data_IF_721770737456
#
_entry.id   IF_721770737456
#
_cell.length_a   1.000
_cell.length_b   1.000
_cell.length_c   1.000
_cell.angle_alpha   90.00
_cell.angle_beta   90.00
_cell.angle_gamma   90.00
#
_symmetry.space_group_name_H-M   'P 1'
#
loop_
_entity.id
_entity.type
_entity.pdbx_description
1 polymer ?
#
# COMPACT_ATOMS: atom_id res chain seq x y z
N UNK A 1 29.37 -20.06 25.85
CA UNK A 1 28.21 -20.27 25.50
C UNK A 1 28.28 -21.70 25.25
N UNK A 2 27.46 -22.28 25.49
CA UNK A 2 27.01 -23.72 25.05
C UNK A 2 27.24 -23.69 23.38
N UNK A 3 27.72 -25.10 22.90
CA UNK A 3 27.60 -24.98 21.37
C UNK A 3 26.38 -25.60 20.97
N UNK A 4 26.00 -24.71 19.90
CA UNK A 4 23.93 -25.01 19.36
C UNK A 4 23.90 -25.95 19.12
N UNK A 5 25.61 -27.29 18.63
CA UNK A 5 25.39 -28.45 18.09
C UNK A 5 25.06 -29.06 19.43
N UNK A 6 25.20 -28.89 20.73
CA UNK A 6 25.32 -30.25 21.82
C UNK A 6 23.52 -29.69 21.89
N UNK A 7 23.43 -28.58 22.15
CA UNK A 7 22.27 -28.34 22.49
C UNK A 7 20.98 -28.70 21.19
N UNK A 8 21.81 -29.08 20.09
CA UNK A 8 20.41 -29.45 19.04
C UNK A 8 20.26 -30.99 19.35
N UNK A 9 21.91 -31.65 19.92
CA UNK A 9 21.55 -32.95 20.18
C UNK A 9 20.62 -33.31 21.44
N UNK A 10 20.36 -32.43 22.13
CA UNK A 10 19.38 -32.85 23.17
C UNK A 10 17.88 -32.99 23.12
N UNK A 11 17.85 -32.41 21.87
CA UNK A 11 16.11 -32.54 20.92
C UNK A 11 16.52 -33.52 19.87
N UNK A 12 17.74 -34.03 19.97
CA UNK A 12 17.45 -35.79 18.97
C UNK A 12 18.00 -34.86 17.45
N UNK A 13 18.47 -33.58 17.70
CA UNK A 13 19.20 -32.75 15.80
C UNK A 13 20.61 -33.27 16.12
N UNK A 14 21.22 -34.30 14.79
CA UNK A 14 22.81 -34.06 14.88
C UNK A 14 23.26 -33.35 13.81
N UNK A 15 24.35 -32.77 13.66
CA UNK A 15 25.17 -32.21 12.73
C UNK A 15 26.27 -31.23 13.39
N UNK A 16 26.59 -30.49 12.67
CA UNK A 16 27.17 -29.45 12.85
C UNK A 16 27.39 -28.02 12.43
N UNK A 17 28.02 -26.96 13.27
CA UNK A 17 27.83 -26.14 12.59
C UNK A 17 29.14 -25.61 11.66
N UNK A 18 28.33 -25.03 10.75
CA UNK A 18 29.97 -24.78 9.56
C UNK A 18 30.05 -23.44 9.37
N UNK A 19 29.65 -22.75 9.96
CA UNK A 19 29.86 -21.33 9.90
C UNK A 19 29.10 -20.58 10.66
N UNK A 20 29.44 -18.83 10.67
CA UNK A 20 28.50 -17.59 11.20
C UNK A 20 28.32 -16.85 10.72
N UNK A 21 27.13 -15.94 9.98
CA UNK A 21 27.20 -14.62 9.70
C UNK A 21 27.02 -13.63 10.25
N UNK A 22 27.58 -12.47 10.79
CA UNK A 22 27.07 -11.86 11.62
C UNK A 22 26.66 -10.00 10.76
N UNK A 23 25.58 -10.30 10.86
CA UNK A 23 24.24 -9.02 10.39
C UNK A 23 24.13 -7.47 11.29
N UNK A 24 23.71 -7.08 10.86
CA UNK A 24 23.81 -5.39 11.80
C UNK A 24 22.51 -5.74 12.94
N UNK A 25 21.62 -6.65 12.91
CA UNK A 25 20.08 -6.96 13.70
C UNK A 25 20.30 -8.46 13.89
N UNK A 26 20.68 -9.52 13.21
CA UNK A 26 20.69 -11.10 13.58
C UNK A 26 22.27 -11.45 13.57
N UNK A 27 22.41 -12.48 14.12
CA UNK A 27 23.79 -13.33 14.08
C UNK A 27 23.27 -14.80 13.44
N UNK A 28 23.37 -14.93 12.11
CA UNK A 28 23.04 -16.31 11.56
C UNK A 28 24.39 -17.39 11.75
N UNK A 29 24.29 -18.60 12.07
CA UNK A 29 24.74 -19.30 12.08
C UNK A 29 24.21 -20.51 11.16
N UNK A 30 25.15 -20.94 10.58
CA UNK A 30 25.20 -22.21 9.85
C UNK A 30 25.18 -23.49 10.18
N UNK A 31 24.13 -24.25 10.32
CA UNK A 31 24.07 -25.71 10.60
C UNK A 31 24.03 -26.49 9.69
N UNK A 32 25.04 -28.03 9.62
CA UNK A 32 24.48 -28.47 8.23
C UNK A 32 24.01 -30.10 9.09
N UNK A 33 22.51 -30.50 8.70
CA UNK A 33 21.82 -31.41 9.61
C UNK A 33 22.48 -32.75 9.22
N UNK A 34 22.82 -33.70 9.56
CA UNK A 34 22.83 -35.41 9.18
C UNK A 34 21.56 -35.25 8.07
N UNK A 35 21.94 -35.99 7.30
CA UNK A 35 20.83 -36.44 6.45
C UNK A 35 20.16 -37.09 6.58
N UNK A 36 18.47 -36.96 6.48
CA UNK A 36 17.28 -37.22 7.08
C UNK A 36 16.39 -36.74 8.09
N UNK A 37 17.22 -35.66 8.50
CA UNK A 37 16.82 -34.67 9.54
C UNK A 37 15.56 -33.90 8.99
N UNK A 38 14.30 -33.58 10.13
CA UNK A 38 13.26 -33.14 9.30
C UNK A 38 13.11 -31.71 10.36
N UNK A 39 12.79 -31.12 8.90
CA UNK A 39 12.97 -29.44 9.88
C UNK A 39 11.87 -29.28 10.61
N UNK A 40 10.60 -30.16 10.57
CA UNK A 40 9.56 -29.55 11.54
C UNK A 40 9.89 -30.54 12.84
N UNK A 41 11.04 -31.45 12.99
CA UNK A 41 11.39 -31.70 14.10
C UNK A 41 12.50 -30.16 14.71
N UNK A 42 12.86 -29.53 14.39
CA UNK A 42 13.48 -28.84 15.20
C UNK A 42 11.97 -27.39 15.13
N UNK A 43 11.65 -26.94 14.51
CA UNK A 43 10.70 -26.12 14.53
C UNK A 43 9.81 -26.21 15.36
N UNK A 44 9.38 -27.63 15.67
CA UNK A 44 8.73 -27.60 16.98
C UNK A 44 9.16 -27.68 18.28
N UNK A 45 10.54 -27.18 18.51
CA UNK A 45 11.49 -27.08 19.63
C UNK A 45 12.12 -25.85 19.79
N UNK A 46 11.41 -24.83 19.02
CA UNK A 46 12.19 -23.78 18.88
C UNK A 46 12.51 -22.85 19.87
N UNK A 47 11.34 -22.62 20.53
CA UNK A 47 11.18 -22.21 22.11
C UNK A 47 12.16 -23.06 23.16
N UNK A 48 11.86 -24.34 23.22
CA UNK A 48 12.85 -25.24 24.07
C UNK A 48 14.29 -24.59 24.15
N UNK A 49 14.54 -24.95 22.05
CA UNK A 49 15.97 -24.79 21.96
C UNK A 49 16.73 -23.24 22.45
N UNK A 50 15.47 -22.22 22.22
CA UNK A 50 15.94 -20.67 22.49
C UNK A 50 16.40 -20.45 24.04
N UNK A 51 15.23 -20.97 24.53
CA UNK A 51 15.30 -20.64 26.12
C UNK A 51 16.65 -21.57 26.52
N UNK A 52 17.14 -22.51 26.17
CA UNK A 52 18.72 -23.57 26.61
C UNK A 52 19.85 -21.98 25.98
N UNK A 53 19.83 -21.31 25.03
CA UNK A 53 20.72 -20.99 24.36
C UNK A 53 21.14 -19.63 25.00
N UNK A 54 19.96 -19.29 26.01
CA UNK A 54 19.95 -18.10 26.66
C UNK A 54 19.60 -16.73 25.81
N UNK A 55 18.71 -17.18 24.18
CA UNK A 55 17.86 -16.21 23.58
C UNK A 55 16.86 -15.54 23.39
N UNK A 56 16.24 -14.63 23.42
CA UNK A 56 15.02 -14.23 23.36
C UNK A 56 14.57 -14.68 22.30
N UNK A 57 14.70 -14.53 21.36
CA UNK A 57 14.48 -14.74 20.04
C UNK A 57 14.93 -15.85 18.67
N UNK A 58 14.81 -17.02 18.32
CA UNK A 58 15.11 -17.73 17.83
C UNK A 58 14.32 -18.32 16.43
N UNK A 59 14.86 -18.12 15.19
CA UNK A 59 14.36 -18.38 14.20
C UNK A 59 15.36 -19.29 12.86
N UNK A 60 14.96 -20.20 12.61
CA UNK A 60 15.33 -21.34 11.27
C UNK A 60 14.90 -21.39 10.35
N UNK A 61 15.73 -21.19 9.25
CA UNK A 61 15.44 -21.01 7.84
C UNK A 61 16.68 -22.28 6.60
N UNK A 62 15.85 -22.45 5.80
CA UNK A 62 16.80 -23.65 4.81
C UNK A 62 17.93 -22.27 4.24
N UNK A 63 18.98 -22.48 4.14
CA UNK A 63 19.78 -21.92 3.33
C UNK A 63 19.61 -22.31 1.70
N UNK A 64 18.90 -21.81 0.63
CA UNK A 64 18.72 -21.72 -0.64
C UNK A 64 19.98 -22.25 -1.23
N UNK A 65 19.84 -23.07 -1.74
CA UNK A 65 21.22 -23.73 -2.77
C UNK A 65 22.52 -24.63 -2.06
N UNK A 66 21.68 -24.74 -0.85
CA UNK A 66 22.57 -25.88 0.19
C UNK A 66 21.86 -26.81 0.95
N UNK A 67 22.28 -27.68 1.68
CA UNK A 67 21.54 -28.71 2.64
C UNK A 67 21.70 -28.09 4.31
N UNK A 68 22.18 -26.65 4.29
CA UNK A 68 22.28 -26.00 5.60
C UNK A 68 21.03 -25.37 5.95
N UNK A 69 20.79 -25.60 7.17
CA UNK A 69 19.62 -24.88 8.05
C UNK A 69 20.51 -23.23 8.35
N UNK A 70 20.09 -21.98 8.99
CA UNK A 70 20.39 -20.83 9.19
C UNK A 70 19.61 -20.62 10.42
N UNK A 71 20.45 -20.52 11.76
CA UNK A 71 19.91 -20.44 12.85
C UNK A 71 20.20 -19.14 13.25
N UNK A 72 19.09 -18.14 13.05
CA UNK A 72 18.96 -16.45 13.49
C UNK A 72 18.92 -16.00 15.01
N UNK A 73 19.81 -15.48 15.20
CA UNK A 73 19.37 -14.93 16.68
C UNK A 73 19.96 -13.42 16.99
N UNK A 74 19.62 -12.67 17.96
CA UNK A 74 19.61 -11.18 18.11
C UNK A 74 21.10 -11.08 17.80
N UNK A 75 21.73 -10.28 17.38
CA UNK A 75 23.14 -9.52 17.31
C UNK A 75 23.32 -9.08 18.28
N UNK A 76 24.74 -9.65 19.20
CA UNK A 76 25.16 -9.19 20.56
C UNK A 76 25.18 -7.67 20.81
N UNK A 77 25.23 -6.97 19.49
CA UNK A 77 24.98 -4.82 19.49
C UNK A 77 24.59 -4.71 18.21
N UNK A 78 23.08 -4.51 17.98
CA UNK A 78 22.19 -4.13 17.21
C UNK A 78 22.66 -3.37 16.74
N UNK A 79 23.21 -2.88 15.05
CA UNK A 79 23.62 -1.75 14.68
C UNK A 79 22.55 -1.47 13.67
N UNK A 80 22.13 0.25 13.53
CA UNK A 80 21.57 1.08 12.71
C UNK A 80 21.45 1.23 11.69
N UNK A 81 21.12 0.38 10.43
CA UNK A 81 21.13 0.99 9.32
C UNK A 81 20.79 2.21 8.68
N UNK A 82 21.80 3.20 8.22
CA UNK A 82 21.66 4.20 7.82
C UNK A 82 20.90 4.51 6.38
N UNK A 83 20.06 5.12 6.39
CA UNK A 83 19.74 5.75 5.20
C UNK A 83 20.15 6.39 4.44
N UNK A 84 20.74 7.47 4.90
CA UNK A 84 21.24 8.82 4.20
C UNK A 84 22.68 7.64 3.65
N UNK A 85 23.49 6.69 4.26
CA UNK A 85 24.33 6.14 4.06
C UNK A 85 24.50 5.57 2.69
N UNK A 86 23.17 4.41 2.66
CA UNK A 86 22.49 4.28 1.34
C UNK A 86 22.22 4.63 0.20
N UNK A 87 21.54 5.80 0.17
CA UNK A 87 21.40 6.90 -0.92
C UNK A 87 22.23 7.41 -1.32
N UNK A 88 23.51 7.88 -0.21
CA UNK A 88 24.54 8.39 -1.12
C UNK A 88 25.39 7.56 -1.97
N UNK A 89 25.14 6.13 -1.66
CA UNK A 89 26.52 5.16 -1.88
C UNK A 89 26.38 5.32 -3.94
N UNK A 90 27.34 4.69 -4.21
CA UNK A 90 27.37 4.76 -5.70
C UNK A 90 26.44 3.36 -6.26
N UNK A 91 26.53 2.64 -5.47
CA UNK A 91 25.68 0.78 -5.64
C UNK A 91 24.16 2.24 -5.61
N UNK A 92 23.75 2.50 -4.89
CA UNK A 92 22.08 3.07 -4.93
C UNK A 92 22.36 4.04 -6.30
N UNK A 93 23.10 4.96 -6.31
CA UNK A 93 23.06 5.89 -7.64
C UNK A 93 22.94 5.34 -8.98
N UNK A 94 23.47 3.90 -9.03
CA UNK A 94 23.73 3.01 -10.31
C UNK A 94 22.43 1.88 -10.32
N UNK A 95 21.41 2.11 -9.67
CA UNK A 95 20.61 1.21 -9.52
C UNK A 95 19.87 1.01 -10.58
N UNK A 96 19.19 0.03 -11.74
CA UNK A 96 18.91 0.36 -12.78
C UNK A 96 17.11 -0.43 -12.09
N UNK A 97 16.24 0.52 -12.39
CA UNK A 97 14.78 0.46 -12.30
C UNK A 97 14.11 1.58 -12.73
N UNK A 98 12.83 1.53 -13.18
CA UNK A 98 11.96 2.48 -13.18
C UNK A 98 11.90 3.27 -12.07
N UNK A 99 11.31 2.53 -11.05
CA UNK A 99 10.78 3.02 -9.66
C UNK A 99 11.60 2.17 -8.30
N UNK A 100 13.34 2.53 -8.44
CA UNK A 100 14.16 1.48 -7.44
C UNK A 100 13.64 2.30 -5.73
N UNK A 101 13.41 1.35 -5.12
CA UNK A 101 13.13 1.78 -3.79
C UNK A 101 14.19 0.70 -2.96
N UNK A 102 15.06 1.26 -1.84
CA UNK A 102 15.69 0.73 -0.53
C UNK A 102 14.88 0.11 0.21
N UNK A 103 15.33 -1.11 0.33
CA UNK A 103 14.05 -2.20 1.43
C UNK A 103 15.25 -2.00 2.69
N UNK A 104 16.20 -1.71 2.25
CA UNK A 104 17.34 -2.63 3.55
C UNK A 104 18.72 -2.76 3.33
N UNK A 105 18.75 -3.69 4.22
CA UNK A 105 20.14 -4.52 3.95
C UNK A 105 19.52 -6.06 3.96
N UNK A 106 20.32 -7.05 3.50
CA UNK A 106 20.48 -8.32 4.12
C UNK A 106 20.65 -8.75 5.54
N UNK A 107 20.62 -9.69 5.81
CA UNK A 107 21.35 -10.80 7.02
C UNK A 107 22.69 -10.20 7.32
N UNK A 108 23.67 -10.44 5.37
CA UNK A 108 24.58 -10.19 5.75
C UNK A 108 25.17 -8.32 5.68
N UNK A 109 24.29 -7.65 5.84
CA UNK A 109 24.42 -6.09 5.87
C UNK A 109 24.42 -6.18 4.35
N UNK A 110 24.38 -6.68 3.16
CA UNK A 110 24.83 -5.85 1.56
C UNK A 110 22.97 -4.90 1.82
N UNK A 111 23.16 -4.40 0.56
CA UNK A 111 22.17 -3.16 0.41
C UNK A 111 21.00 -4.16 -0.25
N UNK A 112 19.80 -4.65 -0.20
CA UNK A 112 18.50 -4.53 -0.94
C UNK A 112 17.87 -3.61 -1.37
N UNK A 113 17.36 -3.81 -2.77
CA UNK A 113 16.71 -2.75 -3.80
C UNK A 113 15.69 -3.59 -4.43
N UNK A 114 14.96 -2.61 -4.78
CA UNK A 114 13.37 -3.58 -5.68
C UNK A 114 12.97 -2.67 -6.66
N UNK A 115 12.31 -2.92 -7.54
CA UNK A 115 11.97 -1.63 -8.30
C UNK A 115 10.18 -2.20 -8.63
N UNK A 116 9.84 -0.64 -7.75
CA UNK A 116 8.19 -0.90 -7.98
C UNK A 116 7.22 -1.22 -8.90
N UNK A 117 7.96 -0.57 -9.99
CA UNK A 117 7.54 -0.77 -11.28
C UNK A 117 7.24 -2.50 -11.99
N UNK A 118 8.15 -2.99 -11.35
CA UNK A 118 8.30 -4.08 -11.74
C UNK A 118 7.36 -5.12 -10.67
N UNK A 119 7.27 -5.27 -9.28
CA UNK A 119 6.73 -5.29 -8.32
C UNK A 119 4.62 -5.26 -8.42
N UNK A 120 4.71 -4.84 -9.28
CA UNK A 120 4.03 -3.45 -9.47
C UNK A 120 3.25 -2.72 -8.48
N UNK A 121 2.65 -3.37 -7.43
CA UNK A 121 2.06 -2.90 -6.52
C UNK A 121 2.59 -3.51 -4.91
N UNK A 122 2.51 -3.29 -3.98
CA UNK A 122 3.72 -3.53 -2.73
C UNK A 122 2.24 -3.26 -1.22
N UNK A 123 2.22 -4.69 -0.62
CA UNK A 123 1.29 -4.59 0.56
C UNK A 123 2.35 -4.97 1.85
N UNK A 124 2.03 -3.83 2.61
CA UNK A 124 3.05 -3.83 3.98
C UNK A 124 2.13 -4.12 5.36
N UNK A 125 2.39 -4.50 5.84
CA UNK A 125 2.26 -4.76 7.11
C UNK A 125 2.54 -4.91 8.23
N UNK A 126 2.69 -4.49 9.79
CA UNK A 126 3.58 -4.50 10.34
C UNK A 126 2.72 -3.71 11.89
N UNK A 127 3.18 -4.01 12.93
CA UNK A 127 2.85 -3.56 13.93
C UNK A 127 3.35 -2.28 14.54
N UNK A 128 2.79 -1.27 15.71
CA UNK A 128 3.07 0.01 15.60
C UNK A 128 4.59 -0.44 16.50
N UNK A 129 5.78 0.14 16.17
CA UNK A 129 6.82 0.35 16.63
C UNK A 129 7.81 -0.85 15.62
N UNK A 130 7.18 -1.36 14.56
CA UNK A 130 7.49 -2.95 14.21
C UNK A 130 8.53 -1.98 13.35
N UNK A 131 8.48 -0.79 12.49
CA UNK A 131 9.38 0.30 11.90
C UNK A 131 8.64 0.30 10.44
N UNK A 132 7.44 -0.27 10.01
CA UNK A 132 6.80 -0.02 9.19
C UNK A 132 7.07 1.69 8.83
N UNK A 133 6.23 2.83 9.41
CA UNK A 133 6.48 4.47 8.78
C UNK A 133 7.51 4.51 8.32
N UNK A 134 8.68 3.77 9.19
CA UNK A 134 10.28 4.51 8.81
C UNK A 134 10.51 3.69 7.74
N UNK A 135 10.15 2.43 7.19
CA UNK A 135 10.35 1.68 6.35
C UNK A 135 9.17 2.75 4.55
N UNK A 136 7.95 2.95 4.87
CA UNK A 136 7.32 3.58 4.15
C UNK A 136 7.88 4.96 3.78
N UNK A 137 8.76 5.94 4.66
CA UNK A 137 9.43 6.93 4.21
C UNK A 137 10.72 6.64 3.76
N UNK A 138 11.50 5.68 4.05
CA UNK A 138 12.22 5.30 3.32
C UNK A 138 12.43 5.10 1.40
N UNK A 139 11.21 4.18 1.52
CA UNK A 139 10.85 4.01 0.07
C UNK A 139 10.49 5.01 -0.65
N UNK A 140 9.70 5.79 -0.35
CA UNK A 140 9.09 7.62 -0.68
C UNK A 140 10.52 7.84 -0.95
N UNK A 141 11.58 8.62 -0.13
CA UNK A 141 12.64 9.01 -0.28
C UNK A 141 13.47 8.17 -1.51
N UNK A 142 14.00 7.16 -1.16
CA UNK A 142 14.26 6.52 -2.27
C UNK A 142 13.80 6.51 -3.70
N UNK A 143 12.70 6.90 -4.36
CA UNK A 143 11.90 7.28 -5.06
C UNK A 143 12.13 9.09 -5.65
N UNK A 144 12.19 9.56 -4.51
CA UNK A 144 12.52 11.03 -4.37
C UNK A 144 14.01 11.46 -5.13
N UNK A 145 14.82 10.60 -4.39
CA UNK A 145 16.87 10.38 -4.86
C UNK A 145 16.80 9.95 -6.52
N UNK A 146 15.97 9.16 -6.61
CA UNK A 146 16.05 8.74 -8.10
C UNK A 146 15.45 9.55 -9.37
N UNK A 147 14.09 10.40 -8.70
CA UNK A 147 13.31 10.83 -9.67
C UNK A 147 12.85 12.40 -9.47
N UNK A 148 12.83 13.35 -10.90
CA UNK A 148 12.51 14.20 -10.78
C UNK A 148 11.17 14.65 -10.23
N UNK A 149 10.54 16.13 -9.81
CA UNK A 149 9.00 15.85 -9.34
C UNK A 149 8.26 15.80 -11.03
N UNK A 150 8.73 16.37 -11.58
CA UNK A 150 8.19 15.61 -13.12
C UNK A 150 7.60 14.76 -13.62
N UNK A 151 8.35 13.44 -13.61
CA UNK A 151 8.53 12.57 -13.45
C UNK A 151 7.63 11.30 -12.57
N UNK A 152 7.54 11.99 -11.24
CA UNK A 152 7.31 10.81 -10.45
C UNK A 152 6.15 11.96 -9.16
N UNK A 153 4.80 11.28 -9.45
CA UNK A 153 3.95 12.10 -8.54
C UNK A 153 3.17 11.20 -7.09
N UNK A 154 3.27 11.51 -6.04
CA UNK A 154 2.61 10.92 -4.82
C UNK A 154 1.17 11.39 -4.64
N UNK A 155 0.01 10.39 -4.53
CA UNK A 155 -0.79 10.54 -3.32
C UNK A 155 -0.75 9.70 -2.48
N UNK A 156 -0.81 10.82 -1.03
CA UNK A 156 -0.51 10.22 0.36
C UNK A 156 -1.81 10.20 1.03
N UNK A 157 -2.48 8.92 1.12
CA UNK A 157 -3.73 8.98 2.21
C UNK A 157 -3.04 8.47 3.80
N UNK A 158 -3.27 9.21 4.90
CA UNK A 158 -3.12 9.46 6.31
C UNK A 158 -4.58 9.67 7.18
N UNK A 159 -5.55 8.76 7.41
CA UNK A 159 -6.44 8.94 8.23
C UNK A 159 -6.24 9.54 9.83
N UNK A 160 -4.85 9.00 10.09
CA UNK A 160 -4.37 9.41 11.13
C UNK A 160 -3.70 10.79 11.22
N UNK A 161 -3.23 11.51 10.59
CA UNK A 161 -2.52 12.63 10.41
C UNK A 161 -1.17 12.67 11.02
N UNK A 162 -0.70 11.64 11.30
CA UNK A 162 0.35 11.30 12.12
C UNK A 162 2.01 11.64 10.73
N UNK A 163 1.43 9.87 10.16
CA UNK A 163 3.03 10.17 9.16
C UNK A 163 3.10 10.60 8.08
N UNK A 164 2.41 11.15 7.21
CA UNK A 164 2.71 12.10 6.30
C UNK A 164 2.47 13.80 5.85
N UNK A 165 2.55 13.86 7.68
CA UNK A 165 2.53 15.27 7.54
C UNK A 165 3.26 16.35 6.99
N UNK A 166 4.56 15.69 7.44
CA UNK A 166 6.38 16.36 7.13
C UNK A 166 5.96 16.51 4.75
N UNK A 167 5.39 15.39 4.80
CA UNK A 167 5.18 15.64 2.93
C UNK A 167 4.22 16.98 2.78
N UNK A 168 3.65 17.73 3.40
CA UNK A 168 3.21 18.59 2.11
C UNK A 168 3.38 19.70 2.28
N UNK A 169 2.87 19.96 1.32
CA UNK A 169 3.64 20.88 0.56
C UNK A 169 5.19 21.26 -0.09
N UNK A 170 5.26 19.87 -1.03
CA UNK A 170 6.09 19.06 -1.43
C UNK A 170 5.72 19.02 -3.03
N UNK A 171 6.60 18.97 -3.97
CA UNK A 171 6.61 19.51 -5.37
C UNK A 171 6.65 18.04 -5.73
N UNK A 172 6.19 17.12 -4.99
CA UNK A 172 6.09 15.58 -5.64
C UNK A 172 4.84 15.55 -4.93
N UNK A 173 4.08 15.97 -4.67
CA UNK A 173 2.83 15.45 -4.47
C UNK A 173 1.60 16.52 -5.47
N UNK A 174 0.67 15.23 -5.81
CA UNK A 174 -0.43 15.59 -6.74
C UNK A 174 -1.70 16.22 -6.06
N UNK A 175 -2.19 16.03 -4.33
CA UNK A 175 -2.90 16.97 -4.08
C UNK A 175 -2.27 16.95 -2.50
N UNK A 176 -2.49 17.94 -1.52
CA UNK A 176 -2.11 17.79 -0.34
C UNK A 176 -2.40 16.46 0.42
N UNK A 177 -1.42 15.69 1.70
CA UNK A 177 -2.07 14.58 2.07
C UNK A 177 -3.20 14.29 2.60
N UNK A 178 -4.45 13.34 2.13
CA UNK A 178 -5.60 13.19 2.04
C UNK A 178 -5.79 12.30 3.44
N UNK A 179 -6.17 13.33 4.38
CA UNK A 179 -6.53 12.70 5.83
C UNK A 179 -7.67 12.45 6.43
N UNK A 180 -9.10 12.60 5.16
CA UNK A 180 -10.43 12.43 5.09
C UNK A 180 -10.41 11.24 4.67
N UNK A 181 -11.37 10.16 5.07
CA UNK A 181 -12.13 9.21 4.42
C UNK A 181 -12.82 9.53 3.68
N UNK A 182 -13.93 10.07 3.44
CA UNK A 182 -14.45 10.36 1.73
C UNK A 182 -13.96 11.21 0.95
N UNK A 183 -12.72 11.84 1.34
CA UNK A 183 -11.96 12.55 -0.06
C UNK A 183 -11.13 11.05 0.08
N UNK A 184 -10.87 10.49 0.39
CA UNK A 184 -9.65 9.31 0.49
C UNK A 184 -10.71 8.62 -0.59
N UNK A 185 -11.56 8.18 -0.55
CA UNK A 185 -12.68 7.12 -1.55
C UNK A 185 -12.76 7.81 -2.59
N UNK A 186 -13.17 9.37 -2.61
CA UNK A 186 -13.23 9.96 -3.63
C UNK A 186 -11.62 10.13 -4.63
N UNK A 187 -10.71 10.27 -4.20
CA UNK A 187 -9.24 10.23 -4.27
C UNK A 187 -8.80 9.05 -5.35
N UNK A 188 -9.18 8.09 -5.05
CA UNK A 188 -8.94 6.37 -5.14
C UNK A 188 -10.08 6.37 -6.51
N UNK A 189 -11.25 6.89 -6.57
CA UNK A 189 -11.81 6.93 -7.94
C UNK A 189 -11.02 7.68 -8.93
N UNK A 190 -10.72 8.70 -8.45
CA UNK A 190 -10.22 9.88 -9.38
C UNK A 190 -8.60 9.11 -9.69
N UNK A 191 -7.92 8.03 -9.07
CA UNK A 191 -6.99 7.67 -9.57
C UNK A 191 -7.11 6.71 -10.93
N UNK A 192 -8.59 5.94 -10.81
CA UNK A 192 -9.55 4.89 -11.58
C UNK A 192 -9.69 5.72 -12.62
N UNK A 193 -10.22 6.73 -12.56
CA UNK A 193 -10.56 7.57 -13.76
C UNK A 193 -8.88 8.26 -14.42
N UNK A 194 -8.32 8.33 -14.12
CA UNK A 194 -6.87 9.32 -14.43
C UNK A 194 -5.95 7.71 -15.21
N UNK A 195 -6.33 6.62 -14.59
CA UNK A 195 -6.00 5.72 -15.17
C UNK A 195 -6.42 5.12 -16.32
N UNK A 196 -8.21 5.32 -16.51
CA UNK A 196 -8.46 4.97 -18.08
C UNK A 196 -8.50 6.38 -18.84
N UNK A 197 -8.41 7.54 -18.12
CA UNK A 197 -7.77 8.54 -19.39
C UNK A 197 -6.29 8.12 -20.00
N UNK A 198 -5.65 7.90 -19.07
CA UNK A 198 -3.99 7.44 -19.71
C UNK A 198 -4.63 5.82 -20.46
N UNK A 199 -4.96 5.38 -20.43
CA UNK A 199 -5.23 4.31 -21.46
C UNK A 199 -5.67 4.75 -22.54
N UNK A 200 -6.82 5.87 -22.47
CA UNK A 200 -7.27 6.57 -24.05
C UNK A 200 -6.43 7.28 -24.82
N UNK A 201 -5.33 8.01 -23.61
CA UNK A 201 -4.07 8.53 -24.68
C UNK A 201 -3.58 7.43 -25.32
N UNK A 202 -2.96 6.45 -24.50
CA UNK A 202 -2.42 5.50 -25.25
C UNK A 202 -2.68 4.94 -26.14
N UNK A 203 -4.33 4.58 -26.27
CA UNK A 203 -5.03 4.08 -27.79
C UNK A 203 -4.53 5.15 -29.26
N UNK A 204 -4.58 6.32 -28.64
CA UNK A 204 -4.72 7.69 -29.60
C UNK A 204 -3.34 7.78 -29.69
N UNK A 205 -2.15 7.12 -29.15
CA UNK A 205 -0.73 7.55 -29.96
C UNK A 205 -0.33 5.84 -30.21
N UNK A 206 -0.93 4.59 -30.30
CA UNK A 206 -0.90 3.82 -30.73
C UNK A 206 0.63 2.91 -29.58
N UNK A 207 0.63 3.31 -28.59
CA UNK A 207 1.69 2.82 -27.42
C UNK A 207 0.88 1.86 -26.35
N UNK A 208 1.55 1.00 -25.91
CA UNK A 208 0.92 0.02 -25.09
C UNK A 208 0.84 0.25 -23.13
N UNK A 209 1.85 0.81 -22.83
CA UNK A 209 2.36 1.38 -21.48
C UNK A 209 2.88 2.78 -21.09
N UNK A 210 3.00 3.28 -20.25
CA UNK A 210 3.59 4.62 -19.60
C UNK A 210 4.98 4.53 -20.72
N UNK A 211 5.87 3.41 -20.66
CA UNK A 211 7.27 3.33 -21.32
C UNK A 211 7.47 3.79 -22.50
N UNK A 212 6.49 3.08 -23.43
CA UNK A 212 6.52 3.59 -24.48
C UNK A 212 5.96 5.04 -24.81
N UNK A 213 5.15 5.38 -23.96
CA UNK A 213 4.11 6.93 -24.33
C UNK A 213 5.80 7.41 -23.96
N UNK A 214 6.73 7.28 -22.74
CA UNK A 214 7.45 8.37 -22.75
C UNK A 214 8.77 8.59 -23.98
N UNK A 215 8.66 7.53 -24.77
CA UNK A 215 9.54 7.32 -25.76
C UNK A 215 9.01 8.16 -27.30
N UNK A 216 7.75 8.06 -27.32
CA UNK A 216 7.43 8.55 -28.03
C UNK A 216 6.65 9.82 -28.31
N UNK A 217 6.02 10.46 -27.28
CA UNK A 217 5.04 11.36 -27.02
C UNK A 217 5.71 12.31 -25.72
N UNK A 218 6.65 11.97 -25.15
CA UNK A 218 7.46 12.92 -23.91
C UNK A 218 6.76 12.21 -22.38
N UNK A 219 6.84 13.58 -21.52
CA UNK A 219 6.87 13.17 -20.04
C UNK A 219 5.24 13.31 -19.64
N UNK A 220 5.25 11.92 -18.96
CA UNK A 220 3.92 11.79 -18.04
C UNK A 220 4.37 11.07 -17.11
N UNK A 221 4.04 11.54 -15.48
CA UNK A 221 4.80 11.14 -14.37
C UNK A 221 4.39 9.94 -14.07
N UNK A 222 5.03 8.93 -13.29
CA UNK A 222 4.47 7.72 -12.91
C UNK A 222 3.75 8.65 -11.57
N UNK A 223 2.84 7.98 -10.68
CA UNK A 223 2.38 8.22 -9.44
C UNK A 223 1.95 7.23 -9.10
N UNK A 224 3.17 6.93 -7.53
CA UNK A 224 2.69 6.08 -6.60
C UNK A 224 1.37 7.00 -5.32
N UNK A 225 0.51 5.81 -5.46
CA UNK A 225 -0.51 6.13 -4.14
C UNK A 225 -0.02 5.41 -3.03
N UNK A 226 0.29 5.98 -1.53
CA UNK A 226 0.47 5.69 -0.60
C UNK A 226 -0.36 5.30 0.40
N UNK A 227 -0.86 4.35 0.97
CA UNK A 227 -1.95 4.86 2.38
C UNK A 227 -1.11 3.66 3.50
N UNK A 228 -0.88 4.72 4.26
CA UNK A 228 -0.94 4.42 5.81
C UNK A 228 -1.47 3.31 6.55
N UNK A 229 -2.68 3.17 6.88
CA UNK A 229 -3.87 2.57 6.95
C UNK A 229 -4.82 1.65 6.18
N UNK A 230 -4.62 0.87 5.38
CA UNK A 230 -5.69 0.62 4.66
C UNK A 230 -6.89 -0.39 5.08
N UNK A 231 -6.86 -0.48 6.66
CA UNK A 231 -7.75 -1.06 7.61
C UNK A 231 -8.85 0.41 7.66
N UNK A 232 -8.57 1.28 8.60
CA UNK A 232 -8.97 2.52 8.77
C UNK A 232 -10.32 2.63 7.44
N UNK A 233 -9.55 2.55 6.49
CA UNK A 233 -10.22 3.35 5.03
C UNK A 233 -11.34 2.16 4.28
N UNK A 234 -11.09 0.72 4.84
CA UNK A 234 -12.20 -0.13 4.91
C UNK A 234 -13.01 -0.58 5.60
N UNK A 235 -12.94 0.15 6.96
CA UNK A 235 -14.03 0.18 7.88
C UNK A 235 -14.62 1.30 7.43
N UNK A 236 -14.49 2.72 7.01
CA UNK A 236 -14.99 4.02 6.61
C UNK A 236 -16.29 3.58 5.78
N UNK A 237 -15.97 3.06 4.17
CA UNK A 237 -15.72 3.33 3.23
C UNK A 237 -15.69 1.66 2.53
N UNK A 238 -16.47 0.50 2.33
CA UNK A 238 -16.32 -0.90 1.77
C UNK A 238 -15.81 -0.35 0.46
N UNK A 239 -16.17 0.35 -0.29
CA UNK A 239 -16.15 0.35 -1.43
C UNK A 239 -14.63 0.99 -2.41
N UNK A 240 -14.07 1.11 -1.23
CA UNK A 240 -12.37 1.62 -1.34
C UNK A 240 -11.83 0.05 -1.77
N UNK A 241 -12.41 -0.99 -1.58
CA UNK A 241 -12.03 -2.13 -1.99
C UNK A 241 -11.68 -2.38 -3.47
N UNK A 242 -12.96 -1.93 -4.18
CA UNK A 242 -12.93 -2.12 -5.40
C UNK A 242 -12.26 -1.41 -6.53
N UNK A 243 -12.15 0.20 -5.62
CA UNK A 243 -10.97 1.10 -6.17
C UNK A 243 -9.89 0.38 -6.05
N UNK A 244 -9.11 0.17 -5.46
CA UNK A 244 -7.85 -0.25 -4.74
C UNK A 244 -7.80 -1.57 -6.01
N UNK A 245 -8.87 -2.46 -6.07
CA UNK A 245 -8.99 -3.84 -6.95
C UNK A 245 -8.46 -3.42 -8.39
N UNK A 246 -9.06 -2.37 -8.94
CA UNK A 246 -9.62 -2.17 -9.99
C UNK A 246 -8.19 -1.52 -10.28
N UNK A 247 -7.44 -0.68 -9.65
CA UNK A 247 -6.21 -0.06 -9.98
C UNK A 247 -5.13 -1.44 -9.55
N UNK A 248 -4.80 -1.97 -8.62
CA UNK A 248 -4.15 -3.22 -8.65
C UNK A 248 -4.42 -4.30 -10.05
N UNK A 249 -5.09 -4.24 -10.77
CA UNK A 249 -5.39 -5.15 -11.57
C UNK A 249 -5.00 -4.52 -12.70
N UNK A 250 -5.03 -3.20 -13.12
CA UNK A 250 -4.54 -2.31 -14.56
C UNK A 250 -4.07 -1.35 -14.64
N UNK A 251 -3.34 -0.78 -12.99
CA UNK A 251 -2.84 0.86 -13.22
C UNK A 251 -1.16 0.30 -13.68
N UNK A 252 -0.71 -0.83 -13.51
CA UNK A 252 0.61 -0.63 -13.72
C UNK A 252 1.17 -0.64 -15.05
N UNK A 253 0.13 -0.76 -16.23
CA UNK A 253 0.92 -0.54 -17.81
C UNK A 253 0.46 1.58 -17.92
N UNK A 254 -0.47 1.82 -17.00
CA UNK A 254 -0.32 3.46 -16.78
C UNK A 254 0.35 3.97 -16.01
N UNK A 255 1.29 3.25 -15.29
CA UNK A 255 2.35 4.01 -14.35
C UNK A 255 1.98 4.87 -13.34
N UNK A 256 0.93 3.46 -12.90
CA UNK A 256 -0.12 4.09 -11.39
C UNK A 256 0.57 2.83 -10.34
N UNK A 257 1.19 3.13 -9.56
CA UNK A 257 1.49 1.89 -8.59
C UNK A 257 0.61 2.40 -6.97
N UNK A 258 0.58 1.12 -6.47
CA UNK A 258 -0.13 1.14 -4.40
C UNK A 258 0.90 0.71 -3.88
N UNK A 259 1.11 1.80 -2.70
CA UNK A 259 1.83 0.95 -1.73
C UNK A 259 0.63 1.02 -0.62
N UNK A 260 0.02 -0.06 0.02
CA UNK A 260 -0.65 -0.26 1.20
C UNK A 260 -0.37 -0.82 2.28
N UNK A 261 -0.40 0.09 3.17
CA UNK A 261 0.19 -0.70 4.61
C UNK A 261 -0.90 -0.64 5.57
N UNK A 262 -0.62 -1.47 6.52
CA UNK A 262 -2.23 -1.69 7.58
C UNK A 262 -1.28 -2.35 8.99
N UNK A 263 -1.55 -1.60 9.79
CA UNK A 263 -1.07 -2.49 11.37
C UNK A 263 -1.95 -3.21 11.69
N UNK A 264 -3.07 -3.80 11.14
CA UNK A 264 -4.54 -4.65 11.37
C UNK A 264 -4.06 -5.96 10.30
N UNK A 265 -3.55 -6.68 9.70
CA UNK A 265 -3.36 -7.76 8.38
C UNK A 265 -4.58 -8.42 9.19
N UNK A 266 -5.80 -8.04 9.37
CA UNK A 266 -7.18 -9.65 9.31
C UNK A 266 -7.34 -10.39 8.35
N UNK A 267 -7.74 -11.06 8.29
CA UNK A 267 -8.66 -11.36 6.67
C UNK A 267 -9.53 -10.35 6.32
N UNK A 268 -10.21 -9.76 6.66
CA UNK A 268 -11.24 -9.16 5.92
C UNK A 268 -10.89 -7.57 5.35
N UNK A 269 -9.27 -7.62 5.93
CA UNK A 269 -8.96 -6.35 5.33
C UNK A 269 -7.80 -6.70 4.37
N UNK A 270 -6.87 -7.93 4.79
CA UNK A 270 -6.10 -8.62 3.49
C UNK A 270 -7.09 -9.37 2.77
N UNK A 271 -8.01 -9.48 1.91
CA UNK A 271 -8.54 -10.50 1.39
C UNK A 271 -8.05 -11.50 0.83
N UNK A 272 -8.16 -12.63 0.11
CA UNK A 272 -7.55 -13.78 -0.88
C UNK A 272 -7.86 -12.58 -2.43
N UNK A 273 -8.55 -11.61 -2.47
CA UNK A 273 -8.85 -11.09 -3.89
C UNK A 273 -7.88 -9.39 -3.91
N UNK A 274 -7.33 -9.37 -2.64
CA UNK A 274 -6.19 -8.49 -2.58
C UNK A 274 -4.78 -8.88 -2.71
N UNK A 275 -4.48 -10.24 -2.16
CA UNK A 275 -3.04 -10.68 -1.90
C UNK A 275 -2.80 -11.26 -3.45
N UNK A 276 -4.05 -11.61 -4.10
CA UNK A 276 -3.92 -12.16 -5.79
C UNK A 276 -3.20 -10.92 -6.66
N UNK A 277 -3.96 -9.47 -5.95
CA UNK A 277 -3.45 -8.45 -6.99
C UNK A 277 -2.38 -7.83 -6.60
N UNK A 278 -1.60 -8.39 -5.08
CA UNK A 278 -0.69 -7.62 -4.48
C UNK A 278 0.46 -8.61 -3.89
N UNK A 279 1.00 -9.65 -5.20
CA UNK A 279 1.93 -10.71 -5.08
C UNK A 279 3.45 -10.49 -4.11
N UNK A 280 3.74 -9.52 -4.01
CA UNK A 280 4.66 -8.32 -3.70
C UNK A 280 4.55 -8.08 -2.13
N UNK A 281 5.08 -8.61 -1.17
CA UNK A 281 4.34 -8.20 0.08
C UNK A 281 5.94 -8.45 0.76
N UNK A 282 5.53 -7.15 2.09
CA UNK A 282 6.91 -6.97 3.36
C UNK A 282 6.04 -6.75 4.37
N UNK A 283 6.55 -7.17 5.72
CA UNK A 283 5.82 -8.14 6.88
C UNK A 283 6.63 -7.63 7.57
N UNK A 284 6.60 -6.13 8.39
CA UNK A 284 7.19 -6.17 9.96
C UNK A 284 6.81 -6.87 10.20
N UNK A 285 7.42 -7.06 11.82
CA UNK A 285 6.76 -7.72 13.34
C UNK A 285 5.33 -7.38 13.35
N UNK A 286 4.58 -8.60 13.29
CA UNK A 286 3.13 -8.76 13.47
C UNK A 286 3.03 -8.91 15.38
N UNK A 287 1.45 -9.12 15.42
CA UNK A 287 1.01 -9.80 16.72
C UNK A 287 1.22 -11.11 16.73
N UNK A 288 0.83 -11.80 15.63
CA UNK A 288 0.47 -13.26 15.85
C UNK A 288 1.20 -13.92 14.66
N UNK A 289 0.94 -15.21 14.81
CA UNK A 289 1.37 -16.51 13.73
C UNK A 289 0.29 -16.24 12.74
N UNK A 290 -1.11 -16.01 13.11
CA UNK A 290 -2.28 -15.69 12.37
C UNK A 290 -1.81 -14.62 11.51
N UNK A 291 -1.76 -13.38 12.02
CA UNK A 291 -1.35 -12.05 11.10
C UNK A 291 -0.57 -12.37 10.06
N UNK A 292 0.88 -12.95 10.46
CA UNK A 292 1.89 -13.65 9.40
C UNK A 292 1.83 -13.92 8.44
N UNK A 293 0.47 -15.33 8.51
CA UNK A 293 -0.46 -16.24 7.31
C UNK A 293 -0.91 -15.32 6.52
N UNK A 294 -1.69 -14.60 7.57
CA UNK A 294 -2.73 -13.45 6.54
C UNK A 294 -1.82 -12.54 5.54
N UNK A 295 -0.62 -12.21 5.91
CA UNK A 295 0.09 -11.13 5.13
C UNK A 295 0.87 -11.93 3.56
N UNK A 296 1.62 -13.09 4.78
CA UNK A 296 2.70 -13.51 3.67
C UNK A 296 2.34 -15.31 3.46
N UNK A 297 1.34 -15.52 3.52
CA UNK A 297 0.77 -17.16 3.77
C UNK A 297 1.58 -18.34 4.35
N UNK A 298 2.33 -18.01 5.33
CA UNK A 298 3.25 -18.66 6.17
C UNK A 298 3.46 -18.12 7.56
N UNK A 299 4.46 -18.31 8.37
CA UNK A 299 4.46 -18.15 9.78
C UNK A 299 5.48 -17.61 9.80
N UNK A 300 6.40 -16.51 11.05
CA UNK A 300 7.62 -16.05 11.03
C UNK A 300 8.16 -14.43 11.04
N UNK A 301 6.50 -13.87 10.72
CA UNK A 301 7.08 -12.31 10.90
C UNK A 301 6.76 -11.89 12.58
N UNK A 302 5.95 -13.04 13.31
CA UNK A 302 5.45 -13.00 14.30
C UNK A 302 6.79 -12.63 15.89
N UNK A 303 7.78 -13.71 15.30
CA UNK A 303 9.24 -13.49 15.46
C UNK A 303 9.87 -13.21 15.45
N UNK A 304 10.10 -11.68 14.62
CA UNK A 304 11.32 -10.35 14.10
C UNK A 304 10.85 -10.25 15.41
N UNK A 305 12.28 -9.15 15.26
CA UNK A 305 12.59 -8.28 16.41
C UNK A 305 12.25 -6.88 16.48
N UNK A 306 11.10 -6.79 15.57
CA UNK A 306 10.59 -4.96 15.29
C UNK A 306 12.01 -4.30 14.74
N UNK A 307 11.55 -3.08 14.97
CA UNK A 307 12.62 -1.90 14.52
C UNK A 307 13.22 -2.16 13.11
N UNK A 308 12.10 -2.65 12.35
CA UNK A 308 13.06 -2.49 11.01
C UNK A 308 12.68 -4.00 10.46
N UNK A 309 13.18 -4.61 11.35
CA UNK A 309 13.29 -6.28 11.10
C UNK A 309 11.85 -7.11 10.44
N UNK A 310 12.31 -7.24 8.74
CA UNK A 310 10.90 -7.73 8.35
C UNK A 310 11.23 -8.86 7.38
N UNK A 311 10.37 -9.02 6.73
CA UNK A 311 10.19 -10.73 6.16
C UNK A 311 9.77 -9.72 4.22
N UNK A 312 10.60 -10.24 3.46
CA UNK A 312 10.45 -9.69 2.03
C UNK A 312 9.81 -10.98 1.01
N UNK A 313 8.75 -10.97 0.56
CA UNK A 313 8.49 -11.86 -0.39
C UNK A 313 8.11 -11.44 -1.43
N UNK A 314 9.25 -11.15 -2.35
CA UNK A 314 8.77 -10.78 -3.91
C UNK A 314 8.03 -11.74 -4.78
N UNK A 315 7.24 -11.14 -5.95
CA UNK A 315 6.63 -11.86 -6.92
C UNK A 315 6.96 -12.88 -7.06
N UNK A 316 7.77 -13.11 -7.44
CA UNK A 316 8.62 -14.36 -8.37
C UNK A 316 9.82 -14.52 -7.33
N UNK A 317 9.93 -15.58 -6.23
CA UNK A 317 11.27 -15.52 -5.22
C UNK A 317 10.93 -15.89 -3.98
N UNK A 318 12.01 -16.69 -3.13
CA UNK A 318 11.79 -16.72 -1.82
C UNK A 318 11.70 -15.54 -0.52
N UNK A 319 10.98 -16.22 0.11
CA UNK A 319 11.14 -15.46 1.44
C UNK A 319 12.71 -14.75 1.68
N UNK A 320 12.56 -13.35 2.06
CA UNK A 320 13.71 -13.04 2.68
C UNK A 320 13.68 -12.39 3.39
N UNK A 321 14.73 -12.45 4.75
CA UNK A 321 14.99 -11.56 5.70
C UNK A 321 15.40 -10.38 5.56
N UNK A 322 15.42 -8.88 6.22
CA UNK A 322 15.65 -8.04 5.69
C UNK A 322 15.80 -7.10 6.86
N UNK A 323 16.24 -5.94 7.24
CA UNK A 323 16.72 -5.29 8.21
C UNK A 323 16.68 -4.07 7.08
N UNK A 324 15.67 -3.37 7.87
CA UNK A 324 14.76 -1.78 7.36
C UNK A 324 16.05 -1.08 7.44
N UNK A 325 16.26 0.21 6.60
CA UNK A 325 17.21 1.62 6.24
C UNK A 325 15.57 2.35 7.55
N UNK A 326 16.91 3.04 8.77
CA UNK A 326 16.14 4.20 9.32
C UNK A 326 17.01 5.33 9.02
N UNK A 327 15.95 6.12 9.06
CA UNK A 327 15.74 7.85 8.81
C UNK A 327 15.02 8.49 9.58
N UNK A 328 15.33 9.43 10.20
CA UNK A 328 15.16 10.67 11.51
C UNK A 328 14.01 11.68 10.74
N UNK A 329 13.32 12.40 10.90
CA UNK A 329 12.22 13.68 11.06
C UNK A 329 13.21 14.88 10.40
N UNK A 330 14.43 14.68 10.79
CA UNK A 330 15.59 15.71 10.67
C UNK A 330 15.84 15.54 9.50
N UNK A 331 16.33 14.58 9.00
CA UNK A 331 16.80 14.00 7.29
C UNK A 331 15.68 13.99 6.69
N UNK A 332 14.63 13.55 6.88
CA UNK A 332 13.53 13.86 5.96
C UNK A 332 13.07 15.19 5.38
N UNK A 333 13.19 15.91 6.67
CA UNK A 333 12.82 17.54 6.28
C UNK A 333 14.34 18.09 5.47
N UNK A 334 15.16 17.94 5.90
CA UNK A 334 16.44 18.27 4.83
C UNK A 334 16.18 17.81 3.57
N UNK A 335 16.22 16.43 3.47
CA UNK A 335 15.72 15.92 1.62
C UNK A 335 14.86 16.28 1.60
N UNK A 336 13.68 16.84 1.79
CA UNK A 336 12.36 17.48 1.62
C UNK A 336 12.68 19.36 1.12
N UNK A 337 13.54 19.93 1.74
CA UNK A 337 13.75 20.98 1.76
C UNK A 337 14.10 21.62 0.26
N UNK A 338 14.34 21.24 -0.67
CA UNK A 338 14.86 21.79 -1.83
C UNK A 338 13.50 21.38 -3.12
N UNK A 339 12.25 21.36 -2.35
CA UNK A 339 11.10 20.62 -3.48
C UNK A 339 9.87 21.56 -2.34
N UNK A 340 9.93 22.06 -1.71
CA UNK A 340 8.64 22.72 -1.20
C UNK A 340 8.33 23.48 -1.93
N UNK A 341 6.80 23.37 -2.13
CA UNK A 341 5.98 24.55 -2.98
C UNK A 341 4.40 24.67 -2.19
N UNK A 342 3.83 25.36 -2.80
CA UNK A 342 2.33 25.28 -2.55
C UNK A 342 1.27 23.93 -3.87
N UNK A 343 0.85 23.21 -2.55
CA UNK A 343 0.11 22.16 -3.52
C UNK A 343 -1.48 22.34 -3.79
N UNK A 344 -2.03 22.26 -5.28
CA UNK A 344 -3.11 22.57 -4.67
C UNK A 344 -4.07 21.36 -4.95
N UNK A 345 -5.46 21.65 -3.93
CA UNK A 345 -6.56 20.23 -4.07
C UNK A 345 -6.64 19.72 -5.47
N UNK A 346 -6.99 18.20 -5.36
CA UNK A 346 -6.83 17.57 -6.43
C UNK A 346 -8.92 18.16 -6.96
N UNK A 347 -9.10 18.25 -8.15
CA UNK A 347 -10.70 19.39 -8.44
C UNK A 347 -11.49 17.89 -8.40
N UNK A 348 -11.88 16.98 -7.27
CA UNK A 348 -12.46 16.04 -6.97
C UNK A 348 -13.80 16.37 -5.68
N UNK A 349 -14.85 15.90 -6.18
CA UNK A 349 -15.63 16.43 -5.20
C UNK A 349 -16.41 14.87 -3.99
N UNK A 350 -16.73 14.75 -3.00
CA UNK A 350 -17.12 14.06 -2.45
C UNK A 350 -18.77 13.43 -2.30
N UNK A 351 -18.78 12.16 -2.25
CA UNK A 351 -20.47 11.78 -2.95
C UNK A 351 -21.30 12.72 -2.02
N UNK A 352 -21.17 12.84 -1.05
CA UNK A 352 -22.07 14.33 -0.26
C UNK A 352 -21.99 15.18 -1.08
N UNK A 353 -21.03 16.26 -1.26
CA UNK A 353 -20.85 17.35 -2.32
C UNK A 353 -21.91 16.93 -3.71
N UNK A 354 -21.41 15.80 -4.08
CA UNK A 354 -22.17 15.45 -5.61
C UNK A 354 -23.39 15.17 -4.90
N UNK A 355 -24.20 14.56 -4.43
CA UNK A 355 -25.31 14.40 -3.91
C UNK A 355 -26.42 15.39 -3.70
N UNK A 356 -25.93 16.54 -2.62
CA UNK A 356 -25.84 18.25 -2.33
C UNK A 356 -26.19 18.82 -4.15
N UNK A 357 -25.03 18.65 -4.96
CA UNK A 357 -25.40 19.42 -6.39
C UNK A 357 -26.49 19.00 -6.94
N UNK A 358 -26.38 17.76 -6.87
CA UNK A 358 -27.72 17.24 -7.23
C UNK A 358 -29.16 17.33 -6.90
N UNK A 359 -29.56 17.49 -5.64
CA UNK A 359 -30.50 17.83 -5.05
C UNK A 359 -30.53 19.61 -5.49
N UNK A 360 -29.82 20.06 -5.49
CA UNK A 360 -29.47 21.61 -6.00
C UNK A 360 -30.28 21.38 -7.26
N UNK A 361 -29.74 20.97 -8.44
CA UNK A 361 -29.94 21.11 -9.84
C UNK A 361 -31.31 20.40 -9.97
N UNK A 362 -31.66 19.70 -9.43
CA UNK A 362 -33.27 19.10 -9.35
C UNK A 362 -34.11 20.29 -8.45
N UNK A 363 -33.96 20.75 -7.60
CA UNK A 363 -34.92 21.91 -7.13
C UNK A 363 -35.03 22.97 -8.04
N UNK A 364 -33.55 23.35 -8.62
CA UNK A 364 -33.56 24.60 -9.99
C UNK A 364 -34.27 24.18 -11.19
N UNK A 365 -34.74 22.86 -11.59
CA UNK A 365 -34.95 22.37 -12.84
C UNK A 365 -36.61 22.59 -12.14
N UNK A 366 -36.63 21.78 -11.02
CA UNK A 366 -38.61 21.73 -10.13
C UNK A 366 -38.65 23.97 -10.54
N UNK A 367 -38.28 24.20 -9.87
CA UNK A 367 -38.73 25.81 -10.02
C UNK A 367 -38.58 26.82 -11.29
N UNK A 368 -37.38 26.22 -11.81
CA UNK A 368 -38.10 26.57 -13.82
C UNK A 368 -38.87 26.05 -14.13
N UNK A 369 -39.22 24.59 -14.07
CA UNK A 369 -40.71 24.57 -14.79
C UNK A 369 -41.93 24.81 -13.94
N UNK A 370 -41.86 25.02 -12.53
CA UNK A 370 -43.00 25.37 -11.82
C UNK A 370 -43.37 27.14 -12.21
N UNK A 371 -41.95 27.97 -12.56
CA UNK A 371 -42.15 29.02 -13.09
C UNK A 371 -42.86 29.19 -14.62
N UNK A 372 -41.85 28.08 -15.70
CA UNK A 372 -42.77 28.28 -16.96
C UNK A 372 -44.14 27.95 -17.05
N UNK A 373 -44.73 26.86 -15.68
CA UNK A 373 -46.03 26.35 -15.85
C UNK A 373 -46.99 27.79 -15.39
N UNK A 374 -46.54 28.64 -14.40
CA UNK A 374 -47.13 30.06 -13.78
C UNK A 374 -47.29 30.66 -14.52
N UNK A 375 -46.00 31.01 -15.67
CA UNK A 375 -45.99 31.61 -16.97
C UNK A 375 -47.09 31.63 -18.17
N UNK A 376 -47.05 30.45 -18.51
CA UNK A 376 -48.14 29.84 -19.49
C UNK A 376 -49.54 30.00 -18.94
N UNK A 377 -49.92 29.53 -17.43
CA UNK A 377 -50.87 29.67 -16.89
C UNK A 377 -51.45 31.45 -16.91
N UNK A 378 -50.43 32.34 -16.72
CA UNK A 378 -51.00 33.64 -16.26
C UNK A 378 -51.34 34.33 -18.06
N UNK A 379 -50.59 33.76 -19.17
CA UNK A 379 -50.57 33.97 -20.16
C UNK A 379 -52.18 33.29 -20.90
N UNK A 380 -52.85 32.60 -20.23
CA UNK A 380 -54.17 32.14 -20.83
C UNK A 380 -55.03 32.94 -20.29
N UNK A 381 -55.99 33.06 -21.91
CA UNK A 381 -57.37 33.95 -21.54
C UNK A 381 -58.37 33.16 -20.35
N UNK A 382 -59.35 33.90 -19.68
CA UNK A 382 -60.19 33.16 -18.78
C UNK A 382 -60.75 32.22 -19.65
N UNK A 383 -61.47 32.23 -20.39
CA UNK A 383 -61.99 30.81 -21.09
C UNK A 383 -61.23 29.80 -21.52
N UNK A 384 -59.91 30.11 -21.70
CA UNK A 384 -59.01 28.85 -21.53
C UNK A 384 -58.35 28.34 -20.25
N UNK A 385 -58.02 29.05 -19.51
CA UNK A 385 -58.17 28.81 -17.97
C UNK A 385 -59.61 27.38 -17.51
N UNK A 386 -60.61 28.08 -17.59
CA UNK A 386 -61.85 27.37 -17.67
C UNK A 386 -61.64 25.68 -18.09
N UNK A 387 -62.06 26.07 -19.25
CA UNK A 387 -61.99 24.61 -20.18
C UNK A 387 -60.63 23.34 -19.80
N UNK A 388 -59.45 24.19 -19.63
CA UNK A 388 -57.89 22.73 -18.42
C UNK A 388 -58.90 22.33 -17.18
N UNK A 389 -59.18 23.46 -16.70
CA UNK A 389 -60.01 23.07 -14.99
C UNK A 389 -60.81 22.14 -15.39
N UNK A 390 -61.78 22.56 -16.44
CA UNK A 390 -62.96 21.33 -16.20
C UNK A 390 -62.11 19.90 -16.61
N UNK A 391 -61.98 19.82 -18.07
CA UNK A 391 -60.88 19.15 -18.12
C UNK A 391 -59.77 18.30 -16.81
N UNK A 392 -59.31 18.60 -16.22
CA UNK A 392 -58.52 18.39 -15.16
C UNK A 392 -59.60 17.64 -14.18
N UNK A 393 -60.71 18.75 -13.77
CA UNK A 393 -61.71 17.88 -13.05
C UNK A 393 -62.16 16.29 -13.82
N UNK A 394 -62.40 16.68 -14.65
CA UNK A 394 -63.08 15.61 -15.43
C UNK A 394 -61.76 14.01 -15.23
N UNK A 395 -60.49 14.51 -15.79
CA UNK A 395 -59.51 13.34 -15.86
C UNK A 395 -59.63 12.97 -14.17
N UNK A 396 -59.56 13.76 -13.38
CA UNK A 396 -59.81 13.22 -11.58
C UNK A 396 -60.70 12.74 -11.18
N UNK A 397 -62.25 12.90 -11.81
CA UNK A 397 -63.25 12.09 -11.98
C UNK A 397 -63.15 10.56 -12.15
N UNK A 398 -62.91 10.69 -13.56
CA UNK A 398 -62.51 9.49 -14.28
C UNK A 398 -61.33 8.04 -13.58
N UNK A 399 -60.27 8.91 -12.92
CA UNK A 399 -59.60 8.47 -12.03
C UNK A 399 -59.77 7.63 -10.79
N UNK A 400 -60.52 8.93 -9.92
CA UNK A 400 -61.06 8.25 -8.93
C UNK A 400 -61.88 6.82 -8.81
N UNK A 401 -62.88 7.49 -9.70
CA UNK A 401 -64.14 6.41 -10.16
C UNK A 401 -63.63 5.03 -10.37
N UNK A 402 -62.06 5.19 -11.02
CA UNK A 402 -61.46 3.61 -11.18
C UNK A 402 -61.46 2.83 -10.19
N UNK A 403 -60.76 3.41 -8.78
CA UNK A 403 -60.27 2.87 -7.92
C UNK A 403 -61.57 2.79 -6.66
N UNK A 404 -62.63 2.90 -6.68
CA UNK A 404 -63.96 2.17 -6.37
C UNK A 404 -64.25 1.03 -6.72
N UNK A 405 -64.14 0.15 -7.78
CA UNK A 405 -64.23 -1.29 -8.67
C UNK A 405 -62.76 -2.06 -8.51
N UNK A 406 -62.45 -1.68 -7.41
CA UNK A 406 -61.36 -3.21 -7.50
C UNK A 406 -61.67 -3.52 -5.71
#
# INVERSE_FOLDING_TARGET
>A
MQNLTEILAHYGVKGEVTGTNIGPMVKQIEFLPEPGTKIKTITASLEDIAREMGETSLRVEPIYGTSKLGFEIPADEMQTVSFPNIIESEEFKNVKGKLPICLGVDIAGKPVYADLAKMPHLLIAGTTGSGKSVGLNTFMLSLIANKKPNDLKFVLIDPKRIEFSIYNNQRYLLAPVVTDNALASATLRYLVDEMEKRYAMFEKELVRNIDEYHERCGALPYIVCVIDEFADLMAADKRVEDSVQRLAQKARAAGIHLMLATQRPSVDVVTGVLKANFPTRLSYKVASQADSRTILDMAGAEDLLGRGDALFLPQNGELKRIHGAYVTDSEIAKILEPYKCEVKPLPIKTEEENDKEKKTVKEKKKEGFFRRCLNWWSSLRDRERKVIINGFKYCITLFLGTKKRR
#
